data_IF_433323673981
#
_entry.id   IF_433323673981
#
_cell.length_a   1.000
_cell.length_b   1.000
_cell.length_c   1.000
_cell.angle_alpha   90.00
_cell.angle_beta   90.00
_cell.angle_gamma   90.00
#
_symmetry.space_group_name_H-M   'P 1'
#
loop_
_entity.id
_entity.type
_entity.pdbx_description
1 polymer ?
#
# COMPACT_ATOMS: atom_id res chain seq x y z
N UNK A 1 -38.42 0.78 -53.77
CA UNK A 1 -37.33 0.36 -54.34
C UNK A 1 -37.24 1.67 -55.90
N UNK A 2 -36.12 1.84 -56.02
CA UNK A 2 -34.89 1.73 -55.75
C UNK A 2 -33.32 2.54 -56.60
N UNK A 3 -32.40 3.18 -55.86
CA UNK A 3 -31.92 3.38 -54.48
C UNK A 3 -31.32 4.49 -54.60
N UNK A 4 -31.22 5.05 -53.18
CA UNK A 4 -30.56 6.32 -53.04
C UNK A 4 -28.99 6.01 -52.34
N UNK A 5 -28.17 5.48 -52.87
CA UNK A 5 -26.63 5.12 -52.24
C UNK A 5 -25.64 5.76 -53.48
N UNK A 6 -25.15 7.09 -53.33
CA UNK A 6 -24.39 7.40 -54.33
C UNK A 6 -23.35 7.79 -52.88
N UNK A 7 -22.28 6.79 -53.10
CA UNK A 7 -21.50 7.09 -52.47
C UNK A 7 -20.51 7.53 -52.90
N UNK A 8 -20.37 9.07 -52.68
CA UNK A 8 -19.56 10.04 -52.75
C UNK A 8 -17.98 9.73 -52.20
N UNK A 9 -16.99 9.16 -53.01
CA UNK A 9 -15.96 8.82 -53.00
C UNK A 9 -15.11 10.18 -53.06
N UNK A 10 -14.02 9.98 -51.82
CA UNK A 10 -13.36 11.33 -51.79
C UNK A 10 -12.54 11.59 -52.79
N UNK A 11 -12.11 12.89 -53.54
CA UNK A 11 -11.06 13.02 -54.65
C UNK A 11 -10.08 12.39 -54.44
N UNK A 12 -9.31 11.85 -55.26
CA UNK A 12 -8.02 11.35 -55.05
C UNK A 12 -6.67 12.59 -55.01
N UNK A 13 -6.84 13.69 -55.52
CA UNK A 13 -6.21 14.85 -54.98
C UNK A 13 -6.65 15.55 -53.66
N UNK A 14 -7.90 15.77 -53.07
CA UNK A 14 -7.85 15.91 -51.62
C UNK A 14 -7.31 15.00 -50.80
N UNK A 15 -7.71 13.27 -50.57
CA UNK A 15 -7.30 12.78 -50.16
C UNK A 15 -5.54 12.63 -50.17
N UNK A 16 -4.99 12.64 -50.92
CA UNK A 16 -3.29 12.58 -51.30
C UNK A 16 -2.84 14.25 -50.25
N UNK A 17 -3.27 15.12 -50.52
CA UNK A 17 -2.91 16.10 -50.00
C UNK A 17 -2.95 16.04 -48.21
N UNK A 18 -4.80 16.23 -47.70
CA UNK A 18 -4.50 15.63 -46.48
C UNK A 18 -3.82 14.31 -46.11
N UNK A 19 -2.79 13.21 -46.93
CA UNK A 19 -2.08 12.25 -46.01
C UNK A 19 -0.70 13.10 -46.36
N UNK A 20 -0.51 13.65 -46.89
CA UNK A 20 0.78 14.44 -47.09
C UNK A 20 1.12 15.46 -46.08
N UNK A 21 -0.15 16.18 -45.96
CA UNK A 21 -0.26 17.17 -44.81
C UNK A 21 0.29 16.58 -42.75
N UNK A 22 -0.75 15.34 -42.74
CA UNK A 22 -0.37 14.23 -41.77
C UNK A 22 0.69 14.13 -41.56
N UNK A 23 1.57 13.27 -42.65
CA UNK A 23 2.40 13.00 -42.84
C UNK A 23 3.93 13.83 -42.28
N UNK A 24 4.07 14.77 -42.86
CA UNK A 24 4.37 16.16 -42.08
C UNK A 24 4.36 16.63 -40.99
N UNK A 25 2.97 16.78 -40.43
CA UNK A 25 2.68 17.11 -38.96
C UNK A 25 3.53 16.33 -37.74
N UNK A 26 3.25 14.83 -38.68
CA UNK A 26 4.12 13.69 -37.71
C UNK A 26 5.43 13.35 -37.88
N UNK A 27 5.82 13.90 -38.93
CA UNK A 27 7.80 14.04 -39.18
C UNK A 27 8.13 15.48 -38.50
N UNK A 28 7.25 16.31 -38.37
CA UNK A 28 7.79 17.80 -37.97
C UNK A 28 7.86 17.08 -35.99
N UNK A 29 6.77 16.86 -35.35
CA UNK A 29 6.12 16.45 -34.07
C UNK A 29 7.96 15.61 -33.90
N UNK A 30 8.00 14.15 -34.25
CA UNK A 30 9.36 13.24 -34.38
C UNK A 30 10.63 14.18 -34.34
N UNK A 31 10.79 15.63 -34.94
CA UNK A 31 11.96 16.21 -35.24
C UNK A 31 12.22 17.39 -34.12
N UNK A 32 11.27 17.62 -33.80
CA UNK A 32 11.34 18.47 -32.45
C UNK A 32 11.72 17.71 -30.90
N UNK A 33 10.53 16.71 -30.92
CA UNK A 33 11.42 15.61 -29.67
C UNK A 33 12.60 15.02 -29.84
N UNK A 34 13.05 14.60 -31.23
CA UNK A 34 14.91 14.30 -31.34
C UNK A 34 15.60 15.79 -30.78
N UNK A 35 15.28 17.14 -31.23
CA UNK A 35 16.11 18.09 -31.21
C UNK A 35 15.86 18.49 -29.44
N UNK A 36 14.62 18.15 -28.72
CA UNK A 36 14.49 18.04 -27.44
C UNK A 36 15.18 17.14 -26.69
N UNK A 37 15.40 15.88 -26.98
CA UNK A 37 16.53 15.23 -26.28
C UNK A 37 17.85 15.39 -26.63
N UNK A 38 18.71 15.73 -27.57
CA UNK A 38 19.59 16.24 -27.74
C UNK A 38 20.03 17.42 -27.37
N UNK A 39 19.24 18.25 -26.92
CA UNK A 39 19.35 19.84 -26.30
C UNK A 39 19.16 19.09 -24.67
N UNK A 40 18.88 18.51 -24.34
CA UNK A 40 18.35 17.56 -22.81
C UNK A 40 17.04 18.72 -22.55
N UNK A 41 16.31 18.96 -22.89
CA UNK A 41 15.38 20.12 -22.64
C UNK A 41 14.24 19.02 -22.07
N UNK A 42 14.67 18.69 -20.78
CA UNK A 42 13.00 17.47 -20.22
C UNK A 42 11.97 18.13 -20.65
N UNK A 43 11.58 19.77 -20.41
CA UNK A 43 11.05 20.44 -20.40
C UNK A 43 10.01 20.49 -21.70
N UNK A 44 10.51 20.73 -22.57
CA UNK A 44 9.97 20.51 -24.07
C UNK A 44 9.23 18.80 -24.61
N UNK A 45 10.33 17.80 -23.56
CA UNK A 45 9.88 16.35 -23.95
C UNK A 45 8.30 16.27 -22.81
N UNK A 46 8.22 16.70 -21.85
CA UNK A 46 7.00 16.88 -21.03
C UNK A 46 5.93 17.43 -21.54
N UNK A 47 6.31 18.17 -22.43
CA UNK A 47 5.00 19.12 -23.20
C UNK A 47 4.65 18.32 -24.29
N UNK A 48 5.63 17.84 -25.34
CA UNK A 48 5.31 16.67 -26.14
C UNK A 48 4.81 15.26 -26.02
N UNK A 49 5.33 14.75 -25.11
CA UNK A 49 4.27 13.60 -24.79
C UNK A 49 3.28 13.56 -23.85
N UNK A 50 2.30 14.97 -23.12
CA UNK A 50 1.20 14.98 -22.58
C UNK A 50 1.19 16.32 -22.87
N UNK A 51 0.30 17.18 -23.71
CA UNK A 51 0.16 18.33 -24.69
C UNK A 51 -0.78 19.00 -23.79
N UNK A 52 -1.86 17.96 -23.09
CA UNK A 52 -3.10 18.40 -22.43
C UNK A 52 -3.12 18.73 -21.15
N UNK A 53 -2.06 17.57 -20.24
CA UNK A 53 -1.45 17.84 -19.06
C UNK A 53 -0.59 19.21 -18.66
N UNK A 54 0.33 19.41 -19.61
CA UNK A 54 1.03 20.43 -19.72
C UNK A 54 0.42 21.80 -19.67
N UNK A 55 -0.57 21.95 -20.77
CA UNK A 55 -1.24 22.41 -21.17
C UNK A 55 -2.31 23.31 -19.77
N UNK A 56 -2.80 22.47 -19.23
CA UNK A 56 -4.12 22.02 -17.99
C UNK A 56 -3.29 22.74 -16.75
N UNK A 57 -2.18 22.15 -16.47
CA UNK A 57 -1.38 22.29 -15.46
C UNK A 57 -0.11 23.62 -15.30
N UNK A 58 0.22 23.44 -16.26
CA UNK A 58 1.27 24.68 -16.22
C UNK A 58 0.96 26.00 -16.98
N UNK A 59 0.14 25.45 -18.23
CA UNK A 59 0.05 26.66 -18.95
C UNK A 59 -1.57 27.55 -18.33
N UNK A 60 -2.73 26.73 -17.70
CA UNK A 60 -3.72 26.91 -17.35
C UNK A 60 -4.75 27.60 -18.58
N UNK A 61 -3.93 26.87 -20.06
CA UNK A 61 -4.98 27.46 -20.97
C UNK A 61 -6.81 26.81 -20.83
N UNK A 62 -7.04 27.85 -21.17
CA UNK A 62 -8.88 27.94 -21.29
C UNK A 62 -9.49 27.10 -22.51
N UNK A 63 -8.43 27.03 -23.15
CA UNK A 63 -8.38 26.04 -24.85
C UNK A 63 -7.27 25.30 -24.44
N UNK A 64 -7.56 23.98 -24.88
CA UNK A 64 -6.48 22.70 -25.06
C UNK A 64 -6.03 22.27 -25.99
N UNK A 65 -5.40 22.67 -26.79
CA UNK A 65 -5.14 21.58 -28.35
C UNK A 65 -4.20 20.27 -27.89
N UNK A 66 -4.92 19.12 -27.72
CA UNK A 66 -4.00 18.50 -27.57
C UNK A 66 -3.96 17.61 -28.73
N UNK A 67 -2.74 16.43 -28.93
CA UNK A 67 -2.29 16.20 -30.14
C UNK A 67 -2.49 14.43 -29.88
N UNK A 68 -3.22 13.93 -29.85
CA UNK A 68 -3.55 12.39 -29.12
C UNK A 68 -2.69 11.57 -30.62
N UNK A 69 -3.05 12.24 -31.49
CA UNK A 69 -2.13 11.64 -32.77
C UNK A 69 -0.89 11.58 -33.02
N UNK A 70 -0.05 12.48 -32.79
CA UNK A 70 1.15 12.72 -32.67
C UNK A 70 1.70 12.09 -31.15
N UNK A 71 1.17 12.26 -29.90
CA UNK A 71 2.19 11.48 -28.64
C UNK A 71 1.62 9.92 -28.95
N UNK A 72 0.81 9.34 -29.52
CA UNK A 72 0.53 7.79 -29.75
C UNK A 72 1.71 7.44 -30.76
N UNK A 73 2.94 8.03 -31.30
CA UNK A 73 3.66 8.01 -32.02
C UNK A 73 5.07 7.18 -31.16
N UNK A 74 5.00 7.41 -30.08
CA UNK A 74 6.41 7.15 -28.85
C UNK A 74 5.73 6.59 -27.72
N UNK A 75 4.60 6.09 -27.62
CA UNK A 75 3.78 5.17 -26.79
C UNK A 75 4.87 3.76 -26.52
N UNK A 76 5.34 3.18 -27.63
CA UNK A 76 6.54 1.65 -27.99
C UNK A 76 7.71 2.53 -26.85
N UNK A 77 8.17 4.24 -26.76
CA UNK A 77 9.28 4.08 -26.22
C UNK A 77 9.17 4.62 -24.85
N UNK A 78 8.11 4.87 -24.29
CA UNK A 78 7.59 5.34 -22.96
C UNK A 78 8.98 4.46 -21.94
N UNK A 79 9.53 3.82 -21.54
CA UNK A 79 10.34 3.28 -20.97
C UNK A 79 11.72 3.86 -20.98
N UNK A 80 12.13 4.41 -22.42
CA UNK A 80 13.70 4.85 -22.42
C UNK A 80 13.08 6.14 -22.79
N UNK A 81 12.36 7.03 -22.79
CA UNK A 81 11.35 8.51 -22.26
C UNK A 81 11.52 8.41 -20.86
N UNK A 82 10.98 7.47 -20.02
CA UNK A 82 11.21 7.33 -18.49
C UNK A 82 12.66 7.77 -18.17
N UNK A 83 13.06 6.70 -18.62
CA UNK A 83 14.53 6.19 -18.43
C UNK A 83 15.45 7.63 -18.55
N UNK A 84 15.41 8.76 -19.64
CA UNK A 84 15.56 10.14 -19.71
C UNK A 84 15.40 10.88 -19.15
N UNK A 85 14.05 11.24 -18.62
CA UNK A 85 13.62 12.25 -17.96
C UNK A 85 13.49 11.69 -16.55
N UNK A 86 13.94 9.91 -15.55
CA UNK A 86 14.51 10.66 -14.60
C UNK A 86 15.70 11.12 -13.80
N UNK A 87 16.43 11.33 -14.58
CA UNK A 87 18.03 11.77 -13.97
C UNK A 87 17.89 12.52 -13.04
N UNK A 88 16.84 13.65 -13.75
CA UNK A 88 16.34 15.07 -13.48
C UNK A 88 15.64 15.29 -12.27
N UNK A 89 14.57 14.32 -12.06
CA UNK A 89 13.59 13.96 -11.33
C UNK A 89 13.76 13.49 -10.31
N UNK A 90 14.55 12.71 -10.37
CA UNK A 90 15.15 11.48 -9.27
C UNK A 90 15.92 12.95 -8.34
N UNK A 91 16.79 13.08 -8.62
CA UNK A 91 17.47 14.62 -8.11
C UNK A 91 16.54 15.53 -7.18
N UNK A 92 15.71 16.20 -7.83
CA UNK A 92 14.49 17.02 -7.58
C UNK A 92 13.57 16.48 -6.14
N UNK A 93 13.06 14.65 -6.54
CA UNK A 93 12.13 14.24 -5.81
C UNK A 93 12.91 14.29 -4.27
N UNK A 94 14.64 13.56 -4.66
CA UNK A 94 15.26 13.51 -3.00
C UNK A 94 15.93 14.56 -2.55
N UNK A 95 15.19 15.90 -2.81
CA UNK A 95 15.40 16.89 -2.26
C UNK A 95 14.26 17.43 -1.49
N UNK A 96 13.00 17.24 -2.77
CA UNK A 96 11.85 17.53 -2.23
C UNK A 96 10.82 16.72 -1.17
N UNK A 97 11.56 15.38 -1.02
CA UNK A 97 11.10 13.77 -0.15
C UNK A 97 12.08 12.97 0.22
N UNK A 98 13.21 13.70 1.32
CA UNK A 98 14.51 13.30 1.54
C UNK A 98 14.17 11.80 1.92
N UNK A 99 12.90 11.44 2.48
CA UNK A 99 12.73 10.09 3.10
C UNK A 99 12.55 9.10 1.87
N UNK A 100 12.36 9.16 1.29
CA UNK A 100 11.93 8.50 0.04
C UNK A 100 13.20 8.01 -1.11
N UNK A 101 12.99 6.82 -0.95
CA UNK A 101 14.54 5.71 -1.43
C UNK A 101 13.94 5.40 -2.68
N UNK A 102 13.98 5.69 -4.22
CA UNK A 102 14.02 5.27 -5.30
C UNK A 102 14.44 4.14 -5.82
N UNK A 103 14.52 2.93 -6.22
CA UNK A 103 15.20 1.78 -6.92
C UNK A 103 14.69 1.93 -8.05
N UNK A 104 15.80 1.62 -9.31
CA UNK A 104 14.90 0.80 -10.14
C UNK A 104 15.05 -0.72 -10.77
N UNK A 105 13.57 -1.06 -11.22
CA UNK A 105 13.31 -2.70 -11.84
C UNK A 105 13.12 -2.77 -12.96
N UNK A 106 13.20 -1.73 -13.84
CA UNK A 106 12.89 -1.86 -15.19
C UNK A 106 13.65 -0.45 -15.70
N UNK A 107 14.17 -0.56 -17.25
CA UNK A 107 14.50 0.27 -17.95
C UNK A 107 12.69 1.64 -17.68
N UNK A 108 13.50 2.49 -17.06
CA UNK A 108 13.00 4.15 -16.56
C UNK A 108 11.46 3.69 -15.79
N UNK A 109 11.52 2.35 -15.19
CA UNK A 109 10.63 2.18 -14.34
C UNK A 109 11.41 1.90 -12.65
N UNK A 110 10.77 2.96 -11.89
CA UNK A 110 11.42 3.14 -10.49
C UNK A 110 10.04 2.94 -9.54
N UNK A 111 10.18 1.71 -8.65
CA UNK A 111 9.68 1.71 -7.47
C UNK A 111 10.51 2.54 -5.74
N UNK A 112 9.83 2.66 -4.75
CA UNK A 112 9.85 3.61 -4.14
C UNK A 112 9.67 3.34 -2.48
N UNK A 113 10.92 3.08 -1.99
CA UNK A 113 11.02 2.58 -0.25
C UNK A 113 10.16 4.18 0.80
N UNK A 114 9.60 4.06 1.56
CA UNK A 114 9.44 4.93 2.65
C UNK A 114 10.71 4.55 3.47
N UNK A 115 11.85 5.55 4.16
CA UNK A 115 13.05 5.24 4.78
C UNK A 115 13.90 4.68 4.56
N UNK A 116 15.07 4.37 5.04
CA UNK A 116 16.33 3.82 4.86
C UNK A 116 16.34 2.68 5.92
N UNK A 117 15.67 2.18 6.73
CA UNK A 117 16.23 1.43 8.25
C UNK A 117 15.61 0.08 7.42
N UNK A 118 16.36 -1.04 8.17
CA UNK A 118 16.11 -2.76 8.38
C UNK A 118 14.54 -2.69 8.33
N UNK A 119 14.01 -3.78 7.20
CA UNK A 119 12.24 -3.40 6.88
C UNK A 119 11.75 -2.26 6.78
N UNK A 120 12.31 -1.72 5.41
CA UNK A 120 11.87 -0.61 4.74
C UNK A 120 10.89 -1.03 3.96
N UNK A 121 9.46 0.06 4.03
CA UNK A 121 8.08 -0.57 3.58
C UNK A 121 8.25 -0.37 2.05
N UNK A 122 8.10 -1.09 0.94
CA UNK A 122 7.68 -0.58 -0.50
C UNK A 122 6.17 0.18 -0.16
N UNK A 123 6.35 1.32 -0.89
CA UNK A 123 5.27 2.84 -0.50
C UNK A 123 4.46 2.93 -1.83
N UNK A 124 5.16 2.16 -3.04
CA UNK A 124 4.71 2.50 -4.33
C UNK A 124 5.43 2.66 -5.58
N UNK A 125 5.08 2.90 -6.75
CA UNK A 125 5.92 3.19 -8.16
C UNK A 125 6.00 4.82 -7.85
N UNK A 126 6.98 5.04 -9.02
CA UNK A 126 6.97 6.94 -9.56
C UNK A 126 6.97 6.36 -10.97
N UNK A 127 5.89 7.55 -11.64
CA UNK A 127 5.32 7.76 -12.82
C UNK A 127 6.41 8.68 -13.31
N UNK A 128 7.34 9.14 -13.79
CA UNK A 128 8.16 9.65 -14.30
C UNK A 128 7.50 10.61 -15.62
N UNK A 129 7.12 9.62 -16.46
CA UNK A 129 6.30 11.02 -17.21
C UNK A 129 5.00 11.82 -17.13
N UNK A 130 4.39 11.20 -16.06
CA UNK A 130 3.55 12.29 -15.31
C UNK A 130 3.93 12.81 -14.25
N UNK A 131 4.80 12.17 -14.04
CA UNK A 131 5.39 12.91 -12.19
C UNK A 131 4.80 12.79 -11.15
N UNK A 132 4.31 11.81 -11.04
CA UNK A 132 3.67 11.64 -9.74
C UNK A 132 3.99 10.30 -8.65
N UNK A 133 2.80 10.01 -7.69
CA UNK A 133 3.48 8.93 -6.84
C UNK A 133 2.17 7.93 -7.02
N UNK A 134 2.60 6.82 -7.53
CA UNK A 134 1.28 5.68 -7.66
C UNK A 134 1.41 5.23 -5.96
N UNK A 135 1.12 5.11 -5.24
CA UNK A 135 1.27 5.02 -3.63
C UNK A 135 0.64 3.36 -3.63
N UNK A 136 1.24 2.44 -2.69
CA UNK A 136 0.16 1.38 -2.25
C UNK A 136 -0.58 2.04 -1.68
N UNK A 137 -2.03 1.45 -2.32
CA UNK A 137 -3.21 1.95 -1.30
C UNK A 137 -3.52 1.59 0.07
N UNK A 138 -2.68 0.37 0.30
CA UNK A 138 -3.08 -0.41 1.70
C UNK A 138 -2.21 0.35 2.67
N UNK A 139 -0.82 0.67 2.57
CA UNK A 139 0.27 0.99 3.20
C UNK A 139 -0.18 2.64 3.24
N UNK A 140 -0.47 3.08 1.87
CA UNK A 140 -1.11 4.78 2.23
C UNK A 140 -2.39 5.14 3.30
N UNK A 141 -2.86 4.06 3.10
CA UNK A 141 -4.10 4.14 4.15
C UNK A 141 -4.10 4.13 5.65
N UNK A 142 -2.99 3.29 6.04
CA UNK A 142 -2.36 3.16 6.93
C UNK A 142 -1.79 4.04 7.42
N UNK A 143 -0.81 4.74 7.09
CA UNK A 143 -0.04 6.20 6.90
C UNK A 143 -0.97 6.85 7.55
N UNK A 144 -2.42 7.18 6.25
CA UNK A 144 -3.24 8.09 6.88
C UNK A 144 -3.97 8.18 7.79
N UNK A 145 -4.40 7.20 8.41
CA UNK A 145 -4.82 6.60 9.56
C UNK A 145 -4.11 6.77 10.56
N UNK A 146 -2.63 6.70 10.66
CA UNK A 146 -1.81 7.32 11.87
C UNK A 146 -1.80 8.43 11.97
N UNK A 147 -2.24 9.41 11.20
CA UNK A 147 -2.29 10.85 11.50
C UNK A 147 -3.88 10.99 11.85
N UNK A 148 -5.02 10.04 11.68
CA UNK A 148 -6.35 10.30 12.29
C UNK A 148 -6.81 9.87 13.35
N UNK A 149 -5.89 8.80 14.15
CA UNK A 149 -5.85 8.41 15.84
C UNK A 149 -4.27 8.78 16.23
N UNK A 150 -3.90 10.23 16.17
CA UNK A 150 -3.35 10.74 16.68
C UNK A 150 -4.20 11.61 17.65
N UNK A 151 -5.20 12.42 17.01
CA UNK A 151 -6.31 13.42 17.78
C UNK A 151 -6.86 12.15 19.08
N UNK A 152 -6.81 10.78 19.25
CA UNK A 152 -7.80 10.24 20.20
C UNK A 152 -5.87 9.52 20.94
N UNK A 153 -4.72 9.92 20.68
CA UNK A 153 -3.71 9.29 21.15
C UNK A 153 -3.83 8.04 21.05
N UNK A 154 -4.22 7.33 20.19
CA UNK A 154 -3.94 5.66 19.45
C UNK A 154 -2.96 5.53 18.62
N UNK A 155 -2.69 4.71 19.04
CA UNK A 155 -1.93 4.01 17.33
C UNK A 155 -2.46 3.17 16.74
N UNK A 156 -2.11 2.97 15.55
CA UNK A 156 -2.86 1.89 14.31
C UNK A 156 -3.53 0.66 14.87
N UNK A 157 -2.40 -0.23 15.39
CA UNK A 157 -2.23 -1.52 16.38
C UNK A 157 -3.00 -1.68 17.71
N UNK A 158 -3.11 -0.18 18.12
CA UNK A 158 -2.99 -0.45 19.48
C UNK A 158 -4.49 -1.45 20.02
N UNK A 159 -5.45 -1.19 19.65
CA UNK A 159 -7.10 -1.95 20.01
C UNK A 159 -6.95 -3.13 19.72
N UNK A 160 -5.95 -3.95 18.48
CA UNK A 160 -5.49 -5.05 18.28
C UNK A 160 -4.81 -5.62 19.00
N UNK A 161 -3.70 -4.94 19.71
CA UNK A 161 -2.67 -5.56 20.76
C UNK A 161 -3.59 -5.95 22.52
N UNK A 162 -4.21 -5.23 22.16
CA UNK A 162 -5.30 -4.97 23.45
C UNK A 162 -5.75 -6.62 23.00
N UNK A 163 -6.75 -6.74 22.15
CA UNK A 163 -7.64 -8.14 22.23
C UNK A 163 -6.22 -9.37 22.16
N UNK A 164 -5.74 -8.99 21.60
CA UNK A 164 -4.51 -10.32 21.79
C UNK A 164 -4.18 -10.27 23.03
N UNK A 165 -4.10 -9.74 23.78
CA UNK A 165 -3.20 -9.07 25.26
C UNK A 165 -4.54 -10.05 26.15
N UNK A 166 -5.33 -9.99 26.07
CA UNK A 166 -7.00 -10.30 26.78
C UNK A 166 -7.25 -11.66 26.19
N UNK A 167 -6.66 -11.98 25.14
CA UNK A 167 -6.66 -14.10 24.73
C UNK A 167 -5.51 -13.81 25.43
N UNK A 168 -4.23 -13.95 25.61
CA UNK A 168 -3.45 -14.42 26.30
C UNK A 168 -3.51 -14.51 27.82
N UNK A 169 -4.34 -13.63 28.41
CA UNK A 169 -4.67 -13.71 30.01
C UNK A 169 -5.52 -14.79 30.57
N UNK A 170 -6.67 -15.38 29.38
CA UNK A 170 -7.52 -16.28 29.73
C UNK A 170 -6.38 -17.70 29.20
N UNK A 171 -6.00 -17.67 28.65
CA UNK A 171 -5.09 -18.79 27.91
C UNK A 171 -4.19 -19.20 29.19
N UNK A 172 -3.79 -18.05 29.85
CA UNK A 172 -2.63 -17.63 31.12
C UNK A 172 -3.48 -18.48 31.99
N UNK A 173 -4.41 -17.87 32.68
CA UNK A 173 -5.43 -18.38 33.62
C UNK A 173 -6.21 -19.81 33.71
N UNK A 174 -6.33 -20.00 32.15
CA UNK A 174 -6.22 -21.50 31.96
C UNK A 174 -5.12 -22.70 31.91
N UNK A 175 -4.23 -21.79 32.12
CA UNK A 175 -2.55 -22.98 32.30
C UNK A 175 -2.66 -22.76 34.01
N UNK A 176 -2.61 -21.54 34.82
CA UNK A 176 -2.04 -21.62 36.17
C UNK A 176 -3.05 -22.13 36.82
N UNK A 177 -5.03 -22.81 36.57
CA UNK A 177 -5.45 -23.49 36.99
C UNK A 177 -5.39 -24.87 36.76
N UNK A 178 -4.41 -24.99 36.28
CA UNK A 178 -3.80 -26.54 35.97
C UNK A 178 -3.89 -27.69 36.97
N UNK A 179 -3.09 -27.17 38.16
CA UNK A 179 -3.11 -27.56 39.53
C UNK A 179 -4.32 -27.68 40.65
N UNK A 180 -4.99 -26.92 40.22
CA UNK A 180 -6.72 -26.93 40.61
C UNK A 180 -7.26 -27.71 40.22
N UNK A 181 -7.01 -28.01 38.71
CA UNK A 181 -8.19 -29.15 38.36
C UNK A 181 -7.23 -30.73 38.12
N UNK A 182 -6.35 -30.59 38.56
CA UNK A 182 -5.57 -32.07 38.67
C UNK A 182 -5.91 -32.87 40.10
N UNK A 183 -5.94 -31.45 41.13
CA UNK A 183 -6.76 -31.67 42.40
C UNK A 183 -8.11 -32.38 42.31
N UNK A 184 -8.71 -31.49 41.76
CA UNK A 184 -9.99 -31.74 41.44
C UNK A 184 -10.57 -33.29 40.46
N UNK A 185 -9.63 -33.68 39.80
CA UNK A 185 -9.64 -35.19 39.05
C UNK A 185 -9.05 -35.82 39.75
N UNK A 186 -8.09 -35.39 40.71
CA UNK A 186 -8.05 -37.17 41.62
C UNK A 186 -8.85 -36.80 42.91
N UNK A 187 -9.61 -35.93 43.43
CA UNK A 187 -10.86 -36.05 44.34
C UNK A 187 -12.14 -36.93 43.40
N UNK A 188 -12.50 -36.45 42.23
CA UNK A 188 -13.27 -36.95 41.52
C UNK A 188 -13.00 -38.23 41.30
N UNK A 189 -12.07 -38.85 40.90
CA UNK A 189 -11.67 -40.45 40.87
C UNK A 189 -12.03 -41.46 42.42
N UNK A 190 -11.60 -40.11 43.55
CA UNK A 190 -11.50 -40.90 44.61
C UNK A 190 -13.02 -41.03 45.29
N UNK A 191 -13.69 -39.98 44.55
CA UNK A 191 -15.45 -40.01 44.69
C UNK A 191 -15.89 -41.34 44.01
N UNK A 192 -15.92 -41.76 42.58
CA UNK A 192 -16.32 -43.01 42.03
C UNK A 192 -15.82 -43.73 42.34
N UNK A 193 -14.56 -44.15 43.02
CA UNK A 193 -13.57 -45.59 43.92
C UNK A 193 -14.38 -45.61 45.04
N UNK A 194 -14.78 -44.69 46.02
CA UNK A 194 -16.03 -45.26 47.08
C UNK A 194 -17.13 -45.28 46.38
N UNK A 195 -18.14 -44.75 45.53
CA UNK A 195 -19.70 -45.09 44.78
C UNK A 195 -18.66 -46.35 44.43
N UNK A 196 -18.10 -46.78 43.94
CA UNK A 196 -17.95 -48.01 43.09
C UNK A 196 -17.55 -49.77 44.36
N UNK A 197 -17.60 -49.05 45.48
CA UNK A 197 -16.97 -49.93 46.51
C UNK A 197 -18.39 -49.67 47.43
N UNK A 198 -19.31 -48.74 47.42
CA UNK A 198 -20.30 -49.31 48.40
C UNK A 198 -21.48 -50.31 47.88
N UNK A 199 -21.84 -50.67 49.45
CA UNK A 199 -22.78 -52.05 48.73
C UNK A 199 -24.42 -51.41 49.25
N UNK A 200 -24.59 -51.40 48.30
CA UNK A 200 -25.92 -50.60 47.74
C UNK A 200 -27.56 -51.34 47.52
N UNK A 201 -28.64 -50.95 47.77
CA UNK A 201 -29.43 -52.03 48.12
C UNK A 201 -30.46 -52.02 46.08
N UNK A 202 -31.06 -53.22 45.67
CA UNK A 202 -31.58 -53.14 44.68
C UNK A 202 -32.01 -51.88 43.92
N UNK A 203 -33.38 -51.35 44.98
CA UNK A 203 -33.82 -50.54 44.48
C UNK A 203 -33.05 -48.72 44.21
N UNK A 204 -31.67 -48.63 44.82
CA UNK A 204 -31.08 -47.51 44.89
C UNK A 204 -30.01 -47.27 43.59
N UNK A 205 -29.56 -48.65 43.29
CA UNK A 205 -28.45 -49.10 42.38
C UNK A 205 -29.16 -48.17 40.52
N UNK A 206 -30.39 -47.60 40.47
CA UNK A 206 -30.40 -46.66 39.48
C UNK A 206 -29.54 -45.17 39.52
N UNK A 207 -30.18 -44.68 40.88
CA UNK A 207 -29.57 -43.58 41.44
C UNK A 207 -27.82 -43.56 41.98
N UNK A 208 -27.70 -44.58 42.02
CA UNK A 208 -25.90 -44.68 42.05
C UNK A 208 -24.96 -44.69 40.93
N UNK A 209 -25.83 -45.28 39.88
CA UNK A 209 -25.41 -45.86 38.50
C UNK A 209 -25.40 -43.86 37.83
N UNK A 210 -26.48 -43.67 38.41
CA UNK A 210 -26.82 -41.59 37.59
C UNK A 210 -25.76 -40.80 38.34
N UNK A 211 -25.83 -41.03 39.51
CA UNK A 211 -24.77 -39.84 40.25
C UNK A 211 -23.07 -40.34 39.62
N UNK A 212 -22.66 -42.00 39.72
CA UNK A 212 -21.23 -41.97 38.92
C UNK A 212 -21.04 -41.60 37.68
N UNK A 213 -22.10 -41.90 36.73
CA UNK A 213 -22.04 -41.36 35.51
C UNK A 213 -22.30 -39.64 35.19
N UNK A 214 -22.58 -38.61 36.00
CA UNK A 214 -22.64 -37.70 36.68
C UNK A 214 -21.27 -36.83 36.74
N UNK A 215 -20.42 -37.70 37.69
CA UNK A 215 -18.60 -37.36 38.37
C UNK A 215 -18.17 -37.96 36.84
N UNK A 216 -18.34 -39.04 36.38
CA UNK A 216 -17.44 -39.82 34.75
C UNK A 216 -17.46 -38.18 33.81
N UNK A 217 -18.67 -37.59 33.16
CA UNK A 217 -18.99 -36.21 32.79
C UNK A 217 -18.36 -35.45 32.99
N UNK A 218 -18.12 -35.20 34.10
CA UNK A 218 -17.73 -33.95 35.00
C UNK A 218 -16.02 -33.75 35.00
N UNK A 219 -15.45 -35.69 34.78
CA UNK A 219 -14.26 -35.95 34.51
C UNK A 219 -13.91 -35.86 32.87
N UNK A 220 -14.36 -36.07 32.15
CA UNK A 220 -14.34 -36.02 30.60
C UNK A 220 -14.21 -34.62 30.21
N UNK A 221 -15.04 -33.54 30.53
CA UNK A 221 -15.13 -32.03 30.97
C UNK A 221 -14.14 -31.15 31.17
N UNK A 222 -13.37 -31.52 32.34
CA UNK A 222 -12.21 -31.08 33.04
C UNK A 222 -10.63 -32.26 32.25
N UNK A 223 -10.94 -32.86 31.17
CA UNK A 223 -9.83 -33.63 30.31
C UNK A 223 -10.00 -32.93 29.13
N UNK A 224 -11.45 -32.54 28.82
CA UNK A 224 -11.36 -31.55 27.30
C UNK A 224 -10.59 -30.25 27.42
N UNK A 225 -10.59 -29.66 28.90
CA UNK A 225 -10.17 -28.50 29.22
C UNK A 225 -8.79 -28.82 29.07
N UNK A 226 -7.85 -29.73 30.18
CA UNK A 226 -6.28 -30.08 29.99
C UNK A 226 -6.26 -30.17 28.29
N UNK A 227 -6.99 -30.81 27.27
CA UNK A 227 -6.48 -30.98 25.95
C UNK A 227 -6.53 -29.01 25.67
N UNK A 228 -7.46 -28.50 26.08
CA UNK A 228 -7.26 -26.91 25.59
C UNK A 228 -6.09 -26.26 26.17
N UNK A 229 -5.86 -26.88 27.46
CA UNK A 229 -4.56 -26.13 27.97
C UNK A 229 -3.61 -26.56 27.63
N UNK A 230 -3.13 -27.32 26.60
CA UNK A 230 -1.92 -28.60 26.25
C UNK A 230 -1.66 -27.46 24.73
N UNK A 231 -2.63 -26.78 23.98
CA UNK A 231 -2.74 -26.06 23.02
C UNK A 231 -2.72 -24.45 23.41
N UNK A 232 -3.00 -23.73 24.47
CA UNK A 232 -2.88 -22.53 24.95
C UNK A 232 -1.46 -22.44 25.07
N UNK A 233 -0.17 -22.49 25.49
CA UNK A 233 1.22 -22.40 25.56
C UNK A 233 1.62 -22.11 24.39
N UNK A 234 0.80 -22.89 23.09
CA UNK A 234 1.40 -22.88 21.35
C UNK A 234 0.64 -21.43 21.01
N UNK A 235 -0.35 -21.04 21.42
CA UNK A 235 -1.35 -20.18 21.06
C UNK A 235 -0.61 -18.61 21.68
N UNK A 236 -0.21 -18.31 22.69
CA UNK A 236 0.11 -17.42 23.57
C UNK A 236 1.66 -17.02 23.07
N UNK A 237 2.15 -17.71 22.20
CA UNK A 237 3.35 -18.18 21.51
C UNK A 237 3.41 -16.91 20.32
N UNK A 238 2.42 -17.66 19.68
CA UNK A 238 2.08 -17.08 18.35
C UNK A 238 1.32 -15.73 18.65
N UNK A 239 0.60 -15.73 19.33
CA UNK A 239 -0.13 -14.49 19.83
C UNK A 239 1.19 -13.37 20.42
N UNK A 240 2.30 -13.52 21.14
CA UNK A 240 3.23 -12.78 21.56
C UNK A 240 3.90 -12.48 20.39
N UNK A 241 4.16 -13.53 19.30
CA UNK A 241 5.03 -13.00 18.20
C UNK A 241 4.38 -11.91 17.37
N UNK A 242 2.85 -12.06 17.22
CA UNK A 242 1.77 -11.01 16.42
C UNK A 242 1.72 -9.51 17.09
N UNK A 243 1.80 -9.70 18.61
CA UNK A 243 1.83 -8.56 19.38
C UNK A 243 3.51 -7.76 18.68
N UNK A 244 4.54 -8.81 19.16
CA UNK A 244 6.01 -8.06 18.35
C UNK A 244 6.14 -7.57 17.04
N UNK A 245 5.24 -8.39 15.64
CA UNK A 245 4.61 -7.81 14.35
C UNK A 245 3.68 -6.39 14.35
N UNK A 246 2.97 -6.40 15.03
CA UNK A 246 2.01 -5.10 14.86
C UNK A 246 2.82 -4.03 15.89
N UNK A 247 3.64 -4.58 16.77
CA UNK A 247 4.26 -3.17 17.43
C UNK A 247 5.48 -2.51 16.63
N UNK A 248 6.19 -3.84 15.67
CA UNK A 248 7.12 -2.78 15.32
C UNK A 248 6.37 -2.16 13.81
N UNK A 249 5.64 -2.76 13.00
CA UNK A 249 4.72 -1.70 12.27
C UNK A 249 4.11 -0.70 13.06
N UNK A 250 3.79 -0.36 14.13
CA UNK A 250 3.33 1.07 14.89
C UNK A 250 4.54 1.91 14.98
N UNK A 251 5.40 0.94 15.08
CA UNK A 251 7.07 1.99 15.30
C UNK A 251 7.78 2.45 14.29
N UNK A 252 7.35 1.57 12.50
CA UNK A 252 7.70 2.01 11.66
C UNK A 252 6.84 3.37 11.02
N UNK A 253 5.57 3.30 11.27
CA UNK A 253 4.41 4.25 10.81
C UNK A 253 4.35 5.98 11.97
N UNK A 254 5.37 5.80 12.73
CA UNK A 254 5.81 6.56 13.75
C UNK A 254 7.04 7.77 12.96
N UNK A 255 8.09 6.48 12.80
CA UNK A 255 9.15 7.48 12.02
C UNK A 255 8.93 7.49 10.58
N UNK A 256 7.92 7.11 9.83
CA UNK A 256 7.10 7.80 8.42
C UNK A 256 6.25 8.97 8.87
N UNK A 257 5.63 8.74 9.68
CA UNK A 257 4.87 10.08 10.06
C UNK A 257 5.83 11.37 11.06
N UNK A 258 6.51 10.87 11.51
CA UNK A 258 7.53 11.65 11.70
C UNK A 258 8.63 12.60 10.19
N UNK A 259 8.89 11.95 9.53
CA UNK A 259 9.12 12.53 8.43
C UNK A 259 9.01 13.12 7.83
N UNK A 260 7.38 12.61 7.63
CA UNK A 260 6.63 13.84 6.70
C UNK A 260 6.36 15.50 7.99
N UNK A 261 5.45 15.21 9.28
CA UNK A 261 6.24 16.07 9.73
C UNK A 261 7.27 17.01 10.03
N UNK A 262 8.33 16.35 10.07
CA UNK A 262 9.32 16.96 10.07
C UNK A 262 9.57 18.19 8.34
N UNK A 263 9.47 17.41 7.15
CA UNK A 263 8.87 18.33 6.14
C UNK A 263 7.96 19.09 5.31
N UNK A 264 7.03 18.70 6.24
CA UNK A 264 5.46 19.28 5.53
C UNK A 264 5.02 19.74 6.36
N UNK A 265 4.90 19.22 7.87
CA UNK A 265 4.36 20.32 8.90
C UNK A 265 3.03 18.77 9.32
N UNK A 266 2.31 18.45 8.26
CA UNK A 266 1.26 17.41 8.37
C UNK A 266 0.78 16.85 7.15
N UNK A 267 0.05 15.90 7.25
CA UNK A 267 -0.46 15.13 6.22
C UNK A 267 -0.87 15.72 5.18
N UNK A 268 -1.84 16.40 5.18
CA UNK A 268 -2.52 17.79 4.39
C UNK A 268 -1.89 18.23 3.28
N UNK A 269 -0.55 18.48 3.97
CA UNK A 269 0.17 19.57 3.44
C UNK A 269 1.29 18.85 2.82
N UNK A 270 1.68 17.35 2.87
CA UNK A 270 2.31 16.26 2.15
C UNK A 270 1.09 16.00 0.91
N UNK A 271 0.03 15.75 0.96
CA UNK A 271 -1.33 15.65 -0.02
C UNK A 271 -1.00 16.57 -0.87
N UNK A 272 -1.08 17.89 -0.46
CA UNK A 272 -1.20 19.15 -1.31
C UNK A 272 -0.25 19.24 -2.03
N UNK A 273 1.36 18.82 -1.44
CA UNK A 273 2.43 18.88 -2.19
C UNK A 273 2.41 17.51 -3.39
N UNK A 274 2.01 16.51 -3.31
CA UNK A 274 2.13 15.69 -4.36
C UNK A 274 0.81 16.16 -5.25
N UNK A 275 -0.29 16.45 -4.92
CA UNK A 275 -0.92 16.86 -6.27
C UNK A 275 -0.69 18.53 -6.83
N UNK A 276 0.54 18.29 -6.79
CA UNK A 276 1.08 20.15 -7.66
C UNK A 276 2.44 19.35 -7.77
N UNK A 277 2.94 18.02 -7.72
CA UNK A 277 3.99 17.59 -8.13
C UNK A 277 4.53 17.92 -9.41
N UNK A 278 3.68 17.43 -10.16
CA UNK A 278 4.22 17.84 -11.56
C UNK A 278 4.14 19.32 -12.30
N UNK A 279 3.71 20.51 -12.04
CA UNK A 279 3.63 21.34 -11.94
C UNK A 279 4.97 22.46 -11.11
N UNK A 280 5.13 21.64 -9.88
CA UNK A 280 6.41 22.48 -9.09
C UNK A 280 7.73 21.87 -9.52
N UNK A 281 7.77 20.50 -10.22
CA UNK A 281 9.02 20.39 -10.99
C UNK A 281 8.83 20.74 -12.20
N UNK A 282 8.11 20.86 -13.59
CA UNK A 282 8.39 21.56 -14.20
C UNK A 282 8.57 23.62 -14.30
N UNK A 283 8.05 24.14 -13.33
CA UNK A 283 8.90 25.02 -13.04
C UNK A 283 10.42 25.02 -12.11
N UNK A 284 10.61 24.09 -11.46
CA UNK A 284 12.14 24.00 -11.51
C UNK A 284 12.77 23.83 -12.87
N UNK A 285 11.71 22.96 -13.91
CA UNK A 285 13.13 22.74 -14.64
C UNK A 285 13.25 24.64 -15.63
N UNK A 286 12.61 24.84 -15.60
CA UNK A 286 12.14 26.87 -16.31
C UNK A 286 13.30 26.74 -15.45
N UNK A 287 12.86 27.18 -14.08
CA UNK A 287 13.80 28.18 -13.04
C UNK A 287 15.59 27.91 -13.07
N UNK A 288 15.45 26.27 -13.68
CA UNK A 288 17.19 25.71 -13.80
C UNK A 288 17.88 26.22 -15.22
N UNK A 289 17.02 26.20 -16.19
CA UNK A 289 17.61 26.85 -17.28
C UNK A 289 17.81 28.11 -17.40
N UNK A 290 16.56 28.77 -16.44
CA UNK A 290 16.95 30.51 -16.58
C UNK A 290 18.07 30.99 -15.79
N UNK A 291 19.37 29.79 -14.68
CA UNK A 291 20.13 30.18 -14.34
C UNK A 291 21.13 29.90 -15.14
N UNK A 292 21.07 28.80 -15.92
CA UNK A 292 22.92 28.49 -17.00
C UNK A 292 22.83 30.06 -17.77
N UNK A 293 21.71 29.65 -18.72
CA UNK A 293 21.74 31.23 -19.39
C UNK A 293 21.94 32.32 -18.56
N UNK A 294 22.39 32.75 -17.40
CA UNK A 294 22.27 34.06 -16.54
C UNK A 294 23.83 34.18 -16.17
N UNK A 295 24.27 33.29 -16.18
CA UNK A 295 25.80 32.84 -15.73
C UNK A 295 27.13 32.90 -17.02
N UNK A 296 26.66 33.02 -18.34
CA UNK A 296 27.32 32.97 -19.51
C UNK A 296 27.28 34.35 -20.03
#
# INVERSE_FOLDING_TARGET
>A
MANTNEFVLSDHGEATAAVIQAVVNKSRYLQTLHEALEDQDDRLVYQLINSEKYAREVQQARHISADPGNESLVEDLHDQLSAFLSQKLIIFLRNRYPFFYFEEIGEGQYQFYFGNWWGRRLFGTLDVLNVSFDFDEVEYQKLARTFALETQQKRLNSDQIEQISLENDKLQELIDSQEERDNQKAELRSQIKQISQEKVMPWEANRQKEEKQALIDKLTELTEIDESSNNAFQQIRQNENRILELSKEDTLLSYEKQSIIAKFGSFENFEAQNNVLYRDYIANLIATRGRVSADE
#
